data_IF_370426467272
#
_entry.id   IF_370426467272
#
_cell.length_a   1.000
_cell.length_b   1.000
_cell.length_c   1.000
_cell.angle_alpha   90.00
_cell.angle_beta   90.00
_cell.angle_gamma   90.00
#
_symmetry.space_group_name_H-M   'P 1'
#
loop_
_entity.id
_entity.type
_entity.pdbx_description
1 polymer ?
#
# COMPACT_ATOMS: atom_id res chain seq x y z
N UNK A 1 0.65 19.42 4.07
CA UNK A 1 1.83 19.39 4.88
C UNK A 1 1.42 18.43 5.95
N UNK A 2 1.87 17.51 6.20
CA UNK A 2 1.90 16.42 6.91
C UNK A 2 2.68 16.41 8.20
N UNK A 3 2.59 16.63 9.20
CA UNK A 3 2.77 16.77 10.83
C UNK A 3 3.00 15.37 11.27
N UNK A 4 4.50 15.25 12.90
CA UNK A 4 4.14 14.26 12.97
C UNK A 4 4.16 14.90 14.76
N UNK A 5 3.73 14.50 15.16
CA UNK A 5 3.53 14.63 16.99
C UNK A 5 4.84 13.69 17.50
N UNK A 6 5.70 14.88 17.98
CA UNK A 6 7.27 14.10 18.90
C UNK A 6 7.82 14.83 19.26
N UNK A 7 8.18 15.38 20.41
CA UNK A 7 8.34 16.81 20.94
C UNK A 7 9.99 17.53 21.08
N UNK A 8 10.57 16.71 20.43
CA UNK A 8 12.00 17.19 20.41
C UNK A 8 12.67 16.65 19.42
N UNK A 9 13.49 18.23 18.75
CA UNK A 9 13.78 18.62 17.86
C UNK A 9 13.36 19.20 16.22
N UNK A 10 14.22 20.15 15.83
CA UNK A 10 13.66 20.94 14.67
C UNK A 10 12.61 20.14 13.31
N UNK A 11 11.54 20.85 14.41
CA UNK A 11 9.93 20.13 13.38
C UNK A 11 10.32 20.40 11.98
N UNK A 12 10.87 21.36 11.34
CA UNK A 12 10.87 21.86 9.84
C UNK A 12 11.43 21.26 9.37
N UNK A 13 12.88 20.83 9.66
CA UNK A 13 13.94 19.84 8.82
C UNK A 13 13.09 18.41 8.81
N UNK A 14 12.60 18.40 9.68
CA UNK A 14 12.00 16.59 10.00
C UNK A 14 10.59 16.61 8.84
N UNK A 15 9.60 17.43 9.07
CA UNK A 15 8.23 17.58 8.34
C UNK A 15 9.07 17.43 6.75
N UNK A 16 9.86 18.33 6.59
CA UNK A 16 9.89 18.30 4.80
C UNK A 16 10.76 17.45 4.76
N UNK A 17 11.22 16.19 5.29
CA UNK A 17 11.89 14.83 4.85
C UNK A 17 10.76 13.77 5.18
N UNK A 18 9.97 13.94 5.58
CA UNK A 18 8.95 13.10 5.79
C UNK A 18 7.71 13.65 4.64
N UNK A 19 7.88 14.73 4.57
CA UNK A 19 6.66 15.49 3.22
C UNK A 19 7.39 14.54 1.89
N UNK A 20 8.69 14.13 1.90
CA UNK A 20 9.51 13.82 0.52
C UNK A 20 9.16 12.49 0.56
N UNK A 21 9.22 11.69 1.55
CA UNK A 21 9.18 9.94 1.34
C UNK A 21 7.66 10.02 0.97
N UNK A 22 6.71 10.46 1.61
CA UNK A 22 5.21 10.27 1.33
C UNK A 22 5.29 10.47 -0.18
N UNK A 23 5.72 11.52 -0.76
CA UNK A 23 5.85 12.27 -2.11
C UNK A 23 6.39 11.34 -3.05
N UNK A 24 7.68 10.82 -2.77
CA UNK A 24 8.54 9.32 -3.56
C UNK A 24 7.28 8.51 -3.43
N UNK A 25 6.97 8.21 -2.76
CA UNK A 25 5.88 7.06 -2.73
C UNK A 25 4.51 7.08 -3.92
N UNK A 26 3.98 8.19 -3.88
CA UNK A 26 3.25 9.05 -4.73
C UNK A 26 3.64 9.13 -6.18
N UNK A 27 4.50 9.49 -6.63
CA UNK A 27 5.28 9.16 -7.66
C UNK A 27 5.74 8.01 -8.09
N UNK A 28 6.15 7.32 -7.39
CA UNK A 28 6.50 6.07 -7.98
C UNK A 28 4.83 5.51 -8.39
N UNK A 29 4.24 5.30 -7.57
CA UNK A 29 2.70 4.75 -7.91
C UNK A 29 2.38 5.37 -9.44
N UNK A 30 2.36 6.70 -9.15
CA UNK A 30 2.18 7.59 -11.14
C UNK A 30 2.95 7.37 -12.05
N UNK A 31 4.25 6.66 -11.73
CA UNK A 31 5.35 6.07 -12.74
C UNK A 31 4.59 4.58 -12.93
N UNK A 32 4.23 3.70 -12.19
CA UNK A 32 3.59 2.35 -12.79
C UNK A 32 2.95 2.66 -13.58
N UNK A 33 1.66 3.51 -13.63
CA UNK A 33 0.43 3.67 -13.92
C UNK A 33 0.74 4.38 -15.60
N UNK A 34 1.89 5.17 -15.51
CA UNK A 34 2.20 5.61 -16.87
C UNK A 34 3.17 4.35 -17.65
N UNK A 35 3.68 3.55 -16.90
CA UNK A 35 4.84 2.48 -17.55
C UNK A 35 4.04 1.10 -17.72
N UNK A 36 2.55 0.72 -17.13
CA UNK A 36 2.17 -0.21 -16.99
C UNK A 36 1.75 -1.11 -17.74
N UNK A 37 2.04 -0.91 -19.21
CA UNK A 37 1.79 -1.64 -20.83
C UNK A 37 3.74 -1.46 -20.66
N UNK A 38 4.78 -0.97 -20.60
CA UNK A 38 6.21 -1.20 -20.95
C UNK A 38 6.46 -2.34 -20.55
N UNK A 39 6.20 -3.48 -20.15
CA UNK A 39 6.70 -4.08 -19.01
C UNK A 39 8.14 -3.55 -18.17
N UNK A 40 8.11 -2.14 -17.81
CA UNK A 40 9.08 -1.86 -17.39
C UNK A 40 8.90 -1.86 -15.87
N UNK A 41 10.16 -2.50 -15.40
CA UNK A 41 10.21 -1.62 -13.68
C UNK A 41 11.44 -0.63 -12.91
N UNK A 42 10.72 -0.26 -11.90
CA UNK A 42 11.52 1.24 -11.73
C UNK A 42 12.61 0.15 -9.97
N UNK A 43 13.98 0.58 -10.15
CA UNK A 43 14.56 0.37 -8.95
C UNK A 43 14.97 1.69 -8.50
N UNK A 44 14.48 2.22 -7.43
CA UNK A 44 14.87 3.53 -6.46
C UNK A 44 15.90 2.65 -4.90
N UNK A 45 16.77 3.72 -5.52
CA UNK A 45 18.04 3.71 -3.89
C UNK A 45 18.12 4.74 -3.51
N UNK A 46 17.72 4.99 -1.90
CA UNK A 46 17.60 6.07 -1.65
C UNK A 46 18.53 5.93 -0.31
N UNK A 47 19.49 7.24 -0.02
CA UNK A 47 20.45 6.82 0.97
C UNK A 47 20.00 8.13 2.14
N UNK A 48 19.36 7.32 3.20
CA UNK A 48 19.00 8.47 4.09
C UNK A 48 20.47 9.03 5.73
N UNK A 49 19.86 10.33 5.98
CA UNK A 49 20.41 10.09 7.24
C UNK A 49 20.15 9.03 8.96
N UNK A 50 19.17 9.11 8.75
CA UNK A 50 18.17 8.28 9.56
C UNK A 50 17.35 7.42 8.45
N UNK A 51 17.01 6.24 8.48
CA UNK A 51 15.77 5.21 7.81
C UNK A 51 14.40 5.26 8.72
N UNK A 52 14.60 5.76 10.17
CA UNK A 52 13.34 5.68 10.80
C UNK A 52 11.76 6.34 9.99
N UNK A 53 10.93 5.64 9.54
CA UNK A 53 9.37 6.02 9.33
C UNK A 53 9.65 6.10 7.73
N UNK A 54 11.36 5.86 7.46
CA UNK A 54 10.97 6.12 5.58
C UNK A 54 10.40 4.58 5.09
N UNK A 55 10.60 3.59 5.06
CA UNK A 55 9.50 2.77 4.57
C UNK A 55 8.31 2.88 4.69
N UNK A 56 7.84 3.28 5.79
CA UNK A 56 6.12 2.84 6.20
C UNK A 56 5.70 4.64 5.21
N UNK A 57 6.22 5.42 5.84
CA UNK A 57 5.90 6.55 4.95
C UNK A 57 5.95 6.33 3.28
N UNK A 58 7.15 6.32 2.95
CA UNK A 58 6.99 5.80 1.42
C UNK A 58 5.64 4.52 0.83
N UNK A 59 5.93 3.30 1.46
CA UNK A 59 4.57 2.65 1.22
C UNK A 59 3.13 3.45 1.26
N UNK A 60 3.05 4.28 2.91
CA UNK A 60 2.09 5.37 2.87
C UNK A 60 1.76 6.49 1.37
N UNK A 61 2.34 7.26 1.29
CA UNK A 61 2.08 7.75 0.01
C UNK A 61 2.12 6.82 -1.24
N UNK A 62 2.66 5.63 -1.34
CA UNK A 62 1.39 4.89 -2.82
C UNK A 62 0.54 5.14 -2.27
N UNK A 63 0.31 4.16 -1.45
CA UNK A 63 -1.76 3.71 -0.93
C UNK A 63 -2.29 5.18 -0.96
N UNK A 64 -1.98 6.52 -0.48
CA UNK A 64 -2.50 7.75 -0.75
C UNK A 64 -2.64 8.45 -2.11
N UNK A 65 -1.72 7.52 -3.15
CA UNK A 65 -1.79 7.85 -4.26
C UNK A 65 -2.68 6.76 -5.18
N UNK A 66 -3.39 5.82 -4.60
CA UNK A 66 -4.09 4.40 -5.21
C UNK A 66 -5.21 5.17 -5.48
N UNK A 67 -5.74 5.20 -7.03
CA UNK A 67 -6.79 5.56 -6.98
C UNK A 67 -7.83 4.12 -7.08
N UNK A 68 -9.08 4.32 -6.51
CA UNK A 68 -10.19 3.40 -6.87
C UNK A 68 -10.53 2.84 -8.09
N UNK A 69 -10.63 1.90 -8.75
CA UNK A 69 -11.20 1.26 -9.92
C UNK A 69 -12.11 2.18 -10.45
N UNK A 70 -11.68 3.01 -11.65
CA UNK A 70 -13.19 3.63 -11.97
C UNK A 70 -13.86 2.49 -12.44
N UNK A 71 -14.61 1.41 -12.88
CA UNK A 71 -14.96 0.59 -13.10
C UNK A 71 -16.20 0.40 -11.88
N UNK A 72 -15.82 0.86 -10.82
CA UNK A 72 -16.80 0.68 -9.66
C UNK A 72 -18.49 1.30 -10.07
N UNK A 73 -19.32 0.70 -10.32
CA UNK A 73 -20.45 1.32 -10.38
C UNK A 73 -21.06 0.97 -8.98
N UNK A 74 -21.41 1.95 -8.30
CA UNK A 74 -21.63 2.24 -7.10
C UNK A 74 -23.32 1.87 -7.17
N UNK A 75 -24.00 1.05 -8.56
CA UNK A 75 -25.29 1.44 -8.60
C UNK A 75 -26.10 -0.22 -8.09
N UNK A 76 -26.76 0.06 -7.62
CA UNK A 76 -27.90 -1.85 -7.21
C UNK A 76 -27.76 -2.63 -8.41
N UNK A 77 -27.67 -1.63 -9.52
CA UNK A 77 -27.60 -2.91 -10.93
C UNK A 77 -26.58 -3.56 -10.82
N UNK A 78 -25.53 -3.53 -10.31
CA UNK A 78 -23.85 -4.46 -10.38
C UNK A 78 -24.15 -4.91 -8.92
N UNK A 79 -24.76 -4.68 -7.72
CA UNK A 79 -25.03 -6.13 -7.01
C UNK A 79 -26.04 -7.33 -7.62
N UNK A 80 -26.75 -7.05 -8.76
CA UNK A 80 -27.46 -7.87 -9.35
C UNK A 80 -26.61 -8.93 -9.91
N UNK A 81 -25.45 -8.37 -10.51
CA UNK A 81 -24.92 -9.18 -11.28
C UNK A 81 -23.63 -10.04 -10.97
N UNK A 82 -23.25 -9.48 -9.18
CA UNK A 82 -22.56 -10.21 -8.67
C UNK A 82 -23.11 -11.87 -8.60
N UNK A 83 -22.52 -12.98 -8.97
CA UNK A 83 -22.56 -14.27 -8.81
C UNK A 83 -22.94 -14.58 -7.38
N UNK A 84 -24.01 -15.43 -6.90
CA UNK A 84 -23.72 -15.81 -5.77
C UNK A 84 -22.74 -16.94 -5.73
N UNK A 85 -22.36 -17.09 -4.25
CA UNK A 85 -21.00 -17.99 -3.69
C UNK A 85 -19.87 -17.27 -4.03
N UNK A 86 -20.04 -16.08 -4.73
CA UNK A 86 -18.55 -15.60 -4.77
C UNK A 86 -18.30 -14.80 -3.47
N UNK A 87 -16.72 -14.62 -3.33
CA UNK A 87 -16.23 -13.71 -2.25
C UNK A 87 -16.59 -12.18 -2.83
N UNK A 88 -16.95 -11.64 -1.34
CA UNK A 88 -17.09 -10.10 -1.46
C UNK A 88 -16.40 -9.44 -0.32
N UNK A 89 -16.22 -8.15 -0.82
CA UNK A 89 -16.16 -7.27 0.22
C UNK A 89 -16.92 -5.95 0.08
N UNK A 90 -17.64 -6.18 1.06
CA UNK A 90 -18.43 -4.80 1.39
C UNK A 90 -18.47 -3.83 2.39
N UNK A 91 -18.27 -2.17 2.09
CA UNK A 91 -18.07 -1.23 3.02
C UNK A 91 -19.19 -0.43 3.25
N UNK A 92 -19.70 -0.46 4.23
CA UNK A 92 -20.76 1.13 4.60
C UNK A 92 -19.90 1.77 5.28
N UNK A 93 -20.65 3.16 5.55
CA UNK A 93 -20.18 4.46 6.46
C UNK A 93 -19.24 4.11 7.55
N UNK A 94 -19.45 2.62 8.49
CA UNK A 94 -18.70 2.56 9.83
C UNK A 94 -17.76 1.06 9.33
N UNK A 95 -18.39 0.73 8.67
CA UNK A 95 -17.59 -0.96 8.52
C UNK A 95 -17.41 -1.81 7.29
N UNK A 96 -16.49 -2.45 7.20
CA UNK A 96 -15.86 -2.99 6.11
C UNK A 96 -16.31 -4.25 6.83
N UNK A 97 -17.09 -5.43 5.53
CA UNK A 97 -17.70 -6.63 5.71
C UNK A 97 -17.36 -7.55 4.51
N UNK A 98 -16.78 -9.01 4.69
CA UNK A 98 -16.18 -10.13 3.80
C UNK A 98 -16.97 -10.82 3.98
N UNK A 99 -17.17 -11.43 3.59
CA UNK A 99 -17.43 -13.25 3.00
C UNK A 99 -18.06 -13.62 2.02
N UNK A 100 -18.93 -14.46 1.83
CA UNK A 100 -19.41 -15.40 0.78
C UNK A 100 -20.55 -14.29 0.44
N UNK A 101 -21.12 -13.69 -0.81
CA UNK A 101 -22.06 -13.00 -1.14
C UNK A 101 -23.02 -14.51 -1.40
N UNK A 102 -24.46 -14.08 -1.03
CA UNK A 102 -25.20 -14.87 -0.95
C UNK A 102 -26.58 -14.52 -2.07
N UNK A 103 -26.99 -13.69 -1.57
CA UNK A 103 -28.20 -12.72 -2.47
C UNK A 103 -28.10 -11.17 -2.24
N UNK A 104 -28.79 -10.39 -3.38
CA UNK A 104 -29.62 -9.28 -2.54
C UNK A 104 -30.88 -9.30 -2.79
N UNK A 105 -31.38 -8.67 -1.89
CA UNK A 105 -33.19 -8.76 -1.77
C UNK A 105 -33.58 -7.20 -1.11
N UNK A 106 -34.69 -6.87 -1.25
CA UNK A 106 -35.54 -6.15 -0.55
C UNK A 106 -37.00 -6.63 0.41
N UNK A 107 -36.90 -6.22 1.22
CA UNK A 107 -37.98 -6.67 2.24
C UNK A 107 -38.51 -5.48 2.99
N UNK A 108 -39.62 -5.32 3.01
CA UNK A 108 -40.44 -3.80 3.52
C UNK A 108 -39.67 -2.62 3.59
N UNK A 109 -39.64 -2.81 2.16
CA UNK A 109 -38.75 -1.46 1.71
C UNK A 109 -37.69 -1.03 1.86
N UNK A 110 -37.06 -2.01 2.50
CA UNK A 110 -34.92 -2.32 2.78
C UNK A 110 -34.47 -3.18 2.30
N UNK A 111 -33.51 -2.46 1.65
CA UNK A 111 -32.31 -2.81 1.01
C UNK A 111 -31.69 -3.98 1.95
N UNK A 112 -31.36 -5.35 1.90
CA UNK A 112 -30.68 -5.81 2.38
C UNK A 112 -29.88 -7.06 1.17
N UNK A 113 -28.37 -7.23 2.26
CA UNK A 113 -27.36 -8.07 1.51
C UNK A 113 -27.55 -9.02 2.38
N UNK A 114 -27.19 -10.35 1.75
CA UNK A 114 -27.01 -12.05 2.66
C UNK A 114 -25.49 -12.21 2.07
N UNK A 115 -24.82 -12.17 2.92
CA UNK A 115 -23.16 -12.16 3.14
C UNK A 115 -23.12 -13.71 3.83
N UNK A 116 -22.58 -15.02 4.00
CA UNK A 116 -21.91 -15.71 4.52
C UNK A 116 -22.82 -16.12 5.95
N UNK A 117 -24.33 -16.24 5.13
CA UNK A 117 -25.66 -16.92 6.08
C UNK A 117 -25.94 -15.32 6.53
N UNK A 118 -25.41 -14.45 7.04
CA UNK A 118 -25.70 -13.20 7.57
C UNK A 118 -26.36 -11.93 7.03
N UNK A 119 -27.50 -11.15 7.56
CA UNK A 119 -28.01 -10.27 6.76
C UNK A 119 -27.87 -8.42 7.06
N UNK A 120 -27.73 -8.17 6.01
CA UNK A 120 -27.18 -6.52 6.53
C UNK A 120 -28.28 -5.58 5.83
N UNK A 121 -28.81 -5.27 6.43
CA UNK A 121 -29.74 -3.94 6.35
C UNK A 121 -28.54 -3.17 5.03
N UNK A 122 -29.02 -2.31 3.91
CA UNK A 122 -27.46 -1.47 3.06
C UNK A 122 -28.24 -0.48 3.38
N UNK A 123 -27.79 0.68 4.06
CA UNK A 123 -27.63 2.02 3.90
C UNK A 123 -26.56 2.82 2.94
N UNK A 124 -27.30 3.42 2.19
CA UNK A 124 -26.42 4.31 1.35
C UNK A 124 -25.83 5.63 2.19
N UNK A 125 -24.76 6.05 1.80
CA UNK A 125 -24.11 5.20 0.74
C UNK A 125 -23.11 3.89 1.05
N UNK A 126 -22.99 2.67 -0.45
CA UNK A 126 -21.97 1.55 0.49
C UNK A 126 -21.51 1.34 -0.52
N UNK A 127 -20.68 0.60 -0.93
CA UNK A 127 -19.52 -0.51 -2.07
C UNK A 127 -19.28 -1.39 -1.83
N UNK A 128 -19.69 -2.14 -3.06
CA UNK A 128 -19.68 -3.65 -2.73
C UNK A 128 -18.00 -3.83 -4.03
N UNK A 129 -17.13 -5.45 -3.52
CA UNK A 129 -16.10 -5.49 -4.75
C UNK A 129 -16.63 -6.92 -4.60
N UNK A 130 -16.69 -7.54 -5.83
CA UNK A 130 -16.34 -9.23 -6.11
C UNK A 130 -14.90 -9.37 -5.80
N UNK A 131 -13.97 -9.98 -5.01
CA UNK A 131 -13.03 -10.78 -4.96
C UNK A 131 -12.31 -11.85 -5.81
N UNK A 132 -11.80 -11.30 -6.48
CA UNK A 132 -11.28 -12.38 -7.46
C UNK A 132 -10.51 -14.02 -6.75
N UNK A 133 -10.68 -15.06 -6.84
CA UNK A 133 -10.61 -16.44 -6.20
C UNK A 133 -9.41 -16.06 -5.06
N UNK A 134 -8.29 -15.78 -6.42
CA UNK A 134 -7.17 -15.69 -5.73
C UNK A 134 -6.46 -14.85 -4.05
N UNK A 135 -7.55 -13.93 -3.88
CA UNK A 135 -7.03 -12.62 -2.95
C UNK A 135 -8.20 -13.14 -1.88
N UNK A 136 -7.82 -14.35 -1.76
CA UNK A 136 -8.50 -14.96 -0.30
C UNK A 136 -7.03 -14.98 0.66
N UNK A 137 -7.39 -14.13 1.82
CA UNK A 137 -6.30 -13.49 2.81
C UNK A 137 -5.75 -14.60 3.34
N UNK A 138 -4.63 -15.36 3.04
CA UNK A 138 -3.60 -15.97 3.97
C UNK A 138 -3.64 -16.02 5.04
N UNK A 139 -4.11 -15.09 6.33
CA UNK A 139 -3.89 -15.08 7.29
C UNK A 139 -5.29 -15.24 8.63
N UNK A 140 -6.37 -15.17 7.87
CA UNK A 140 -7.35 -14.79 8.07
C UNK A 140 -8.22 -16.29 8.36
N UNK A 141 -8.07 -17.21 9.32
CA UNK A 141 -9.11 -18.25 9.29
C UNK A 141 -10.39 -17.71 10.19
N UNK A 142 -11.29 -17.73 8.98
CA UNK A 142 -12.27 -17.62 9.51
C UNK A 142 -13.13 -19.45 10.07
N UNK A 143 -13.85 -18.97 10.96
CA UNK A 143 -14.61 -20.55 11.27
C UNK A 143 -15.70 -20.15 10.13
N UNK A 144 -15.88 -21.35 9.60
CA UNK A 144 -17.06 -21.66 8.71
C UNK A 144 -18.06 -20.98 8.67
N UNK A 145 -18.55 -20.42 7.40
CA UNK A 145 -19.44 -19.63 7.18
C UNK A 145 -19.49 -18.16 8.36
N UNK A 146 -18.78 -17.59 8.81
CA UNK A 146 -19.25 -16.66 9.61
C UNK A 146 -18.31 -15.74 8.65
N UNK A 147 -18.95 -14.17 8.16
CA UNK A 147 -18.40 -12.84 7.96
C UNK A 147 -17.23 -12.32 8.66
N UNK A 148 -16.29 -11.79 8.35
CA UNK A 148 -15.23 -11.47 9.09
C UNK A 148 -15.82 -9.66 9.20
N UNK A 149 -15.57 -8.80 9.89
CA UNK A 149 -15.60 -7.64 10.02
C UNK A 149 -14.96 -6.67 10.48
N UNK A 150 -14.65 -5.74 10.36
CA UNK A 150 -13.55 -4.32 10.98
C UNK A 150 -14.28 -2.94 10.39
N UNK A 151 -13.61 -2.56 11.59
CA UNK A 151 -13.83 -0.65 11.18
C UNK A 151 -13.66 -0.50 10.13
N UNK A 152 -13.87 0.45 9.64
CA UNK A 152 -13.51 1.49 8.45
C UNK A 152 -12.99 2.41 8.83
N UNK A 153 -11.43 2.90 8.29
CA UNK A 153 -10.76 3.23 8.35
C UNK A 153 -10.96 4.53 7.34
N UNK A 154 -11.22 5.58 7.63
CA UNK A 154 -11.00 7.40 6.73
C UNK A 154 -10.12 7.45 6.55
N UNK A 155 -9.84 7.99 4.91
CA UNK A 155 -8.65 8.42 4.48
C UNK A 155 -8.64 10.04 5.34
N UNK A 156 -9.78 10.79 4.88
CA UNK A 156 -9.83 12.10 5.24
C UNK A 156 -9.40 13.11 4.11
N UNK A 157 -8.24 14.09 4.83
CA UNK A 157 -7.53 14.46 4.06
C UNK A 157 -5.97 13.96 3.22
N UNK A 158 -5.73 12.42 3.15
CA UNK A 158 -4.45 11.82 3.44
C UNK A 158 -4.76 11.50 1.84
N UNK A 159 -5.73 11.50 1.23
CA UNK A 159 -5.87 11.03 -0.01
C UNK A 159 -5.64 11.67 -1.21
N UNK A 160 -4.76 12.02 -2.53
CA UNK A 160 -4.59 12.40 -3.24
C UNK A 160 -5.68 12.81 -4.08
N UNK A 161 -6.96 12.55 -3.99
CA UNK A 161 -7.77 12.59 -4.32
C UNK A 161 -9.20 13.39 -3.72
N UNK A 162 -10.10 14.22 -4.46
CA UNK A 162 -11.19 14.27 -3.75
C UNK A 162 -12.04 13.20 -2.63
N UNK A 163 -11.66 13.76 -1.88
CA UNK A 163 -12.41 12.77 -0.43
C UNK A 163 -13.87 12.75 -0.69
N UNK A 164 -14.78 12.66 -1.43
CA UNK A 164 -16.18 12.07 -1.74
C UNK A 164 -16.47 11.15 -0.27
N UNK A 165 -17.50 11.21 0.30
CA UNK A 165 -17.67 9.79 1.19
C UNK A 165 -17.91 8.07 -0.14
N UNK A 166 -18.30 8.83 -0.95
CA UNK A 166 -18.46 7.60 -2.17
C UNK A 166 -17.19 7.26 -2.65
N UNK A 167 -16.00 8.32 -2.96
CA UNK A 167 -14.51 7.68 -2.84
C UNK A 167 -13.75 6.68 -1.70
N UNK A 168 -13.85 7.47 -0.61
CA UNK A 168 -13.84 6.21 0.86
C UNK A 168 -14.11 4.84 0.90
N UNK A 169 -15.53 4.77 0.05
CA UNK A 169 -16.07 3.53 0.71
C UNK A 169 -15.73 2.61 -0.68
N UNK A 170 -15.47 3.28 -1.88
CA UNK A 170 -14.68 2.18 -2.69
C UNK A 170 -13.41 2.08 -2.30
N UNK A 171 -12.73 2.97 -1.96
CA UNK A 171 -11.63 2.81 -1.53
C UNK A 171 -11.35 1.41 -0.05
N UNK A 172 -12.21 1.41 0.46
CA UNK A 172 -12.21 0.25 1.28
C UNK A 172 -12.76 -0.27 1.10
N UNK A 173 -13.81 -0.77 0.01
CA UNK A 173 -14.12 -2.20 -0.25
C UNK A 173 -13.04 -2.80 -1.45
N UNK A 174 -12.81 -1.90 -2.14
CA UNK A 174 -10.92 -2.69 -3.02
C UNK A 174 -10.02 -3.10 -2.13
N UNK A 175 -9.68 -4.15 -2.94
CA UNK A 175 -8.42 -5.09 -2.43
C UNK A 175 -7.44 -4.49 -2.75
N UNK A 176 -6.18 -4.00 -2.04
CA UNK A 176 -4.80 -3.41 -2.70
C UNK A 176 -3.55 -4.20 -2.50
N UNK A 177 -3.80 -5.93 -2.69
CA UNK A 177 -2.41 -6.54 -2.26
C UNK A 177 -2.04 -5.82 -3.99
N UNK A 178 -0.59 -5.51 -3.33
CA UNK A 178 0.14 -5.40 -4.07
C UNK A 178 1.60 -4.64 -3.62
N UNK A 179 1.58 -4.16 -2.13
CA UNK A 179 2.97 -3.87 -1.59
C UNK A 179 3.44 -5.10 -0.45
N UNK A 180 4.46 -4.58 -0.10
CA UNK A 180 4.99 -5.15 0.83
C UNK A 180 6.53 -4.46 1.13
N UNK A 181 6.45 -4.50 2.84
CA UNK A 181 7.43 -3.82 3.63
C UNK A 181 8.63 -5.18 3.80
N UNK A 182 9.60 -4.96 3.50
CA UNK A 182 10.55 -5.89 4.14
C UNK A 182 11.61 -5.44 4.49
N UNK A 183 11.84 -5.61 5.85
CA UNK A 183 12.58 -5.33 7.00
C UNK A 183 12.81 -5.36 8.32
N UNK A 184 12.97 -4.76 9.89
CA UNK A 184 13.19 -5.74 11.02
C UNK A 184 11.80 -5.39 11.25
N UNK A 185 11.18 -6.04 11.10
CA UNK A 185 9.72 -6.19 12.41
C UNK A 185 9.65 -5.08 13.25
N UNK A 186 10.40 -5.80 14.31
CA UNK A 186 10.42 -4.65 15.61
C UNK A 186 11.10 -3.47 15.12
N UNK A 187 11.54 -2.94 14.31
CA UNK A 187 12.08 -1.20 14.29
C UNK A 187 10.45 -0.75 13.34
N UNK A 188 9.93 -1.40 12.78
CA UNK A 188 8.86 -1.05 11.33
C UNK A 188 7.54 -0.83 12.35
N UNK A 189 7.29 -1.96 13.31
CA UNK A 189 6.21 -2.54 13.96
C UNK A 189 5.50 -0.80 15.06
N UNK A 190 6.45 -0.30 15.75
CA UNK A 190 6.24 1.05 16.50
C UNK A 190 5.93 1.92 15.59
N UNK A 191 6.35 2.23 14.35
CA UNK A 191 6.33 3.21 13.01
C UNK A 191 4.82 3.25 12.80
N UNK A 192 4.25 1.69 12.39
CA UNK A 192 3.34 1.78 12.37
C UNK A 192 2.07 2.13 13.16
N UNK A 193 2.40 2.33 14.30
CA UNK A 193 1.21 3.13 15.56
C UNK A 193 1.55 4.93 15.28
N UNK A 194 2.35 5.39 14.78
CA UNK A 194 2.95 6.89 14.52
C UNK A 194 1.53 7.54 14.11
N UNK A 195 1.20 8.70 14.28
CA UNK A 195 0.42 9.46 13.90
C UNK A 195 0.28 10.43 13.11
N UNK A 196 -0.05 10.51 11.68
CA UNK A 196 0.42 11.82 10.34
C UNK A 196 -1.19 12.39 10.86
N UNK A 197 -1.09 13.44 10.96
CA UNK A 197 -2.01 15.29 11.22
C UNK A 197 -1.69 15.75 9.64
N UNK A 198 -3.17 16.48 9.35
CA UNK A 198 -2.70 17.43 8.35
C UNK A 198 -2.48 18.48 9.07
N UNK A 199 -1.72 19.21 8.45
CA UNK A 199 -1.80 20.84 8.70
C UNK A 199 -2.92 21.53 8.06
N UNK A 200 -3.83 21.16 7.52
CA UNK A 200 -5.20 22.04 7.00
C UNK A 200 -6.29 21.49 7.38
N UNK A 201 -6.53 20.33 8.41
CA UNK A 201 -7.65 20.01 9.37
C UNK A 201 -6.95 19.45 9.78
N UNK A 202 -7.64 19.12 11.40
CA UNK A 202 -7.60 18.84 12.55
C UNK A 202 -7.68 16.80 12.50
N UNK A 203 -7.82 16.41 11.09
CA UNK A 203 -8.03 15.09 11.11
C UNK A 203 -6.57 14.26 11.24
N UNK A 204 -6.55 12.93 11.85
CA UNK A 204 -5.54 12.50 12.20
C UNK A 204 -5.54 10.54 11.39
N UNK A 205 -4.37 10.10 11.29
CA UNK A 205 -4.86 8.84 11.03
C UNK A 205 -3.42 8.15 11.81
N UNK A 206 -3.69 6.61 12.03
CA UNK A 206 -2.58 5.59 11.93
C UNK A 206 -1.57 5.42 11.00
N UNK A 207 -0.68 5.42 11.00
CA UNK A 207 0.44 4.95 9.30
C UNK A 207 -0.02 3.11 9.51
N UNK A 208 -0.39 2.65 10.27
CA UNK A 208 -0.55 1.21 10.14
C UNK A 208 -2.40 1.15 9.36
N UNK A 209 -3.15 1.96 9.77
CA UNK A 209 -4.25 1.96 9.07
C UNK A 209 -4.00 2.85 7.67
N UNK A 210 -3.60 3.66 7.61
CA UNK A 210 -3.21 4.30 5.80
C UNK A 210 -2.92 3.25 5.41
N UNK A 211 -1.50 2.05 5.88
CA UNK A 211 -1.22 1.59 4.94
C UNK A 211 -1.93 -0.54 4.49
N UNK A 212 -2.95 -0.10 5.72
CA UNK A 212 -3.83 -1.59 6.13
C UNK A 212 -3.15 -2.89 6.48
N UNK A 213 -2.16 -2.37 7.21
CA UNK A 213 -1.48 -3.87 7.06
C UNK A 213 -1.50 -4.87 7.51
N UNK A 214 -1.17 -6.38 7.14
CA UNK A 214 -1.36 -7.47 7.38
C UNK A 214 -1.45 -8.03 8.73
N UNK A 215 -2.30 -8.32 9.65
CA UNK A 215 -2.71 -8.58 10.55
C UNK A 215 -3.92 -9.32 10.97
N UNK A 216 -3.56 -10.01 11.78
CA UNK A 216 -5.04 -10.91 11.97
C UNK A 216 -6.16 -11.05 12.82
N UNK A 217 -6.50 -9.16 12.84
CA UNK A 217 -7.45 -8.81 13.91
C UNK A 217 -7.97 -7.62 12.90
N UNK A 218 -7.69 -7.49 11.53
CA UNK A 218 -7.80 -6.59 10.76
C UNK A 218 -7.85 -7.02 9.43
N UNK A 219 -9.34 -6.77 8.32
CA UNK A 219 -8.99 -7.19 6.97
C UNK A 219 -7.77 -6.59 6.34
N UNK A 220 -6.65 -7.42 5.46
CA UNK A 220 -5.09 -6.29 5.42
C UNK A 220 -5.23 -7.73 4.47
N UNK A 221 -4.62 -6.70 3.25
CA UNK A 221 -4.51 -6.57 1.91
C UNK A 221 -3.69 -5.62 1.39
N UNK A 222 -3.68 -4.68 2.23
CA UNK A 222 -2.64 -3.41 1.67
C UNK A 222 -1.36 -3.57 1.29
N UNK A 223 -0.55 -4.15 2.64
CA UNK A 223 0.65 -4.03 3.17
C UNK A 223 1.52 -4.92 3.72
N UNK A 224 1.68 -6.03 3.41
CA UNK A 224 2.60 -6.81 3.91
C UNK A 224 3.93 -6.55 4.46
N UNK A 225 3.99 -6.96 5.93
CA UNK A 225 5.59 -6.51 6.33
C UNK A 225 6.44 -8.14 6.48
N UNK A 226 7.03 -8.20 6.02
CA UNK A 226 7.98 -9.33 5.96
C UNK A 226 9.37 -8.83 6.59
N UNK A 227 10.09 -10.44 7.35
CA UNK A 227 11.19 -10.20 8.06
C UNK A 227 11.90 -10.78 6.99
N UNK A 228 13.46 -9.60 7.22
CA UNK A 228 14.44 -9.89 6.61
C UNK A 228 14.74 -11.65 6.07
N UNK A 229 14.72 -12.46 7.48
CA UNK A 229 14.99 -13.82 6.96
C UNK A 229 14.05 -14.56 6.10
N UNK A 230 12.78 -14.42 5.54
CA UNK A 230 11.85 -14.88 5.10
C UNK A 230 11.94 -14.45 3.44
N UNK A 231 12.30 -12.83 3.00
CA UNK A 231 12.12 -11.77 2.65
C UNK A 231 12.66 -12.52 1.34
N UNK A 232 13.43 -13.46 0.61
CA UNK A 232 14.11 -14.33 -0.32
C UNK A 232 12.83 -14.91 -0.93
N UNK A 233 11.74 -16.08 -0.01
CA UNK A 233 11.39 -16.97 -0.77
C UNK A 233 9.86 -16.48 -0.98
N UNK A 234 9.80 -15.26 0.04
CA UNK A 234 8.27 -14.62 0.14
C UNK A 234 8.51 -13.54 -1.45
N UNK A 235 9.57 -12.97 -1.50
CA UNK A 235 9.57 -11.89 -2.47
C UNK A 235 9.98 -12.92 -4.40
N UNK A 236 10.22 -14.05 -4.12
CA UNK A 236 10.17 -15.20 -5.51
C UNK A 236 8.62 -15.14 -5.22
N UNK A 237 8.26 -15.63 -4.63
CA UNK A 237 6.52 -16.04 -4.99
C UNK A 237 5.63 -15.13 -5.25
N UNK A 238 5.85 -13.84 -4.94
CA UNK A 238 5.42 -12.66 -4.88
C UNK A 238 5.14 -12.27 -6.18
N UNK A 239 4.14 -12.62 -7.00
CA UNK A 239 3.50 -12.06 -8.27
C UNK A 239 3.38 -11.35 -8.54
N UNK A 240 4.51 -10.26 -9.55
CA UNK A 240 4.16 -9.01 -10.10
C UNK A 240 2.70 -8.55 -10.24
N UNK A 241 2.10 -7.60 -10.15
CA UNK A 241 0.90 -7.32 -10.68
C UNK A 241 1.65 -5.67 -11.69
N UNK A 242 0.95 -5.27 -12.32
CA UNK A 242 1.49 -4.47 -13.16
C UNK A 242 1.51 -2.88 -12.22
N UNK A 243 0.74 -3.28 -10.80
CA UNK A 243 1.09 -1.86 -10.08
C UNK A 243 1.23 -2.19 -8.53
N UNK A 244 2.67 -2.92 -8.38
CA UNK A 244 3.19 -3.16 -7.14
C UNK A 244 4.17 -2.63 -7.31
N UNK A 245 4.41 -2.55 -5.76
CA UNK A 245 5.84 -2.02 -4.73
C UNK A 245 6.12 -2.95 -3.69
N UNK A 246 7.68 -2.87 -4.01
CA UNK A 246 8.51 -3.73 -2.74
C UNK A 246 9.23 -2.06 -2.03
N UNK A 247 9.58 -2.53 -0.79
CA UNK A 247 10.01 -1.44 -0.02
C UNK A 247 10.78 -1.98 0.97
N UNK A 248 12.18 -2.16 0.61
CA UNK A 248 13.58 -2.60 1.24
C UNK A 248 13.92 -1.97 2.14
N UNK A 249 13.57 -1.88 3.53
CA UNK A 249 14.37 -1.08 4.64
C UNK A 249 15.55 -1.90 5.54
N UNK A 250 16.51 -1.12 5.04
CA UNK A 250 17.84 -1.62 5.25
C UNK A 250 18.28 -2.42 4.79
N UNK A 251 20.09 -2.33 4.73
CA UNK A 251 20.92 -3.60 3.98
C UNK A 251 20.89 -4.61 3.74
N UNK A 252 20.45 -5.55 5.11
CA UNK A 252 19.87 -6.97 4.96
C UNK A 252 19.05 -7.17 3.80
N UNK A 253 17.86 -5.98 4.13
CA UNK A 253 16.69 -6.04 3.20
C UNK A 253 16.96 -5.61 1.69
N UNK A 254 18.12 -5.33 1.34
CA UNK A 254 18.70 -4.49 0.22
C UNK A 254 19.22 -5.66 -0.48
N UNK A 255 19.74 -6.75 0.32
CA UNK A 255 19.99 -7.67 -0.56
C UNK A 255 19.46 -8.53 -1.29
N UNK A 256 17.68 -7.99 -1.06
CA UNK A 256 16.78 -9.04 -2.26
C UNK A 256 16.46 -8.47 -3.21
N UNK A 257 17.05 -7.21 -3.69
CA UNK A 257 16.26 -6.29 -4.37
C UNK A 257 16.43 -6.88 -6.32
N UNK A 258 17.86 -7.88 -6.23
CA UNK A 258 17.48 -8.88 -7.30
C UNK A 258 16.25 -9.80 -7.77
N UNK A 259 15.69 -10.14 -6.44
CA UNK A 259 14.85 -11.53 -6.72
C UNK A 259 13.09 -10.87 -6.19
N UNK A 260 13.39 -9.21 -5.88
CA UNK A 260 11.63 -8.69 -6.17
C UNK A 260 11.53 -8.61 -8.08
N UNK A 261 10.10 -8.85 -8.11
CA UNK A 261 9.32 -8.83 -9.36
C UNK A 261 8.46 -6.90 -9.46
N UNK A 262 8.27 -6.85 -8.39
CA UNK A 262 7.96 -5.92 -7.99
C UNK A 262 7.99 -4.66 -9.31
N UNK A 263 6.98 -3.99 -9.83
CA UNK A 263 6.95 -3.01 -10.74
C UNK A 263 7.61 -1.82 -10.43
N UNK A 264 7.56 -1.31 -8.91
CA UNK A 264 8.62 -0.89 -8.18
C UNK A 264 9.46 -1.34 -6.96
N UNK A 265 10.66 -1.11 -7.30
CA UNK A 265 11.08 -1.59 -6.06
C UNK A 265 11.94 -0.30 -5.15
N UNK A 266 11.66 0.30 -3.38
CA UNK A 266 12.63 1.04 -3.38
C UNK A 266 13.76 0.71 -2.26
N UNK A 267 14.90 0.60 -1.88
CA UNK A 267 16.17 0.13 -1.75
C UNK A 267 16.31 1.63 -0.38
N UNK A 268 16.24 1.29 0.85
CA UNK A 268 16.48 2.62 1.74
C UNK A 268 17.83 1.92 2.60
N UNK A 269 18.87 2.95 2.50
CA UNK A 269 19.99 2.56 2.90
C UNK A 269 20.54 3.58 4.25
N UNK A 270 20.45 3.67 5.81
CA UNK A 270 21.21 4.68 6.57
C UNK A 270 22.23 4.81 6.45
N UNK A 271 22.70 5.84 6.91
CA UNK A 271 24.21 6.31 6.59
C UNK A 271 24.48 6.26 7.71
N UNK A 272 24.13 6.30 9.01
CA UNK A 272 24.90 5.93 10.44
C UNK A 272 24.59 4.50 11.19
N UNK A 273 24.75 3.48 9.65
CA UNK A 273 25.23 2.29 9.83
C UNK A 273 25.29 1.67 8.75
N UNK A 274 26.15 2.44 7.89
CA UNK A 274 27.04 2.21 6.78
C UNK A 274 28.56 1.48 7.38
N UNK A 275 27.73 -0.19 7.01
CA UNK A 275 28.81 -0.94 6.55
C UNK A 275 29.14 -0.70 4.82
N UNK A 276 29.83 -0.72 4.11
CA UNK A 276 30.52 -0.24 2.78
C UNK A 276 29.78 -0.95 2.27
N UNK A 277 29.35 -2.49 2.55
CA UNK A 277 28.93 -3.88 1.50
C UNK A 277 27.36 -3.59 0.78
N UNK A 278 26.12 -3.13 1.20
CA UNK A 278 25.06 -2.59 0.90
C UNK A 278 25.31 -1.37 -0.54
N UNK A 279 26.32 -0.88 -0.50
CA UNK A 279 26.57 0.55 -0.86
C UNK A 279 27.05 -0.21 -2.70
N UNK A 280 28.24 -1.40 -1.74
CA UNK A 280 28.64 -1.79 -3.33
C UNK A 280 27.64 -3.27 -3.99
N UNK A 281 26.64 -3.89 -3.34
CA UNK A 281 26.02 -4.60 -4.24
C UNK A 281 24.48 -3.98 -4.55
N UNK A 282 24.66 -2.41 -4.62
CA UNK A 282 23.59 -1.67 -5.39
C UNK A 282 24.35 -0.98 -6.54
N UNK A 283 25.84 -0.67 -6.53
CA UNK A 283 26.64 -0.68 -7.73
C UNK A 283 27.05 -1.69 -8.59
N UNK A 284 26.94 -3.03 -7.94
CA UNK A 284 27.11 -4.19 -8.96
C UNK A 284 25.38 -4.37 -9.74
N UNK A 285 24.34 -4.42 -8.31
CA UNK A 285 23.14 -4.33 -9.43
C UNK A 285 22.74 -3.22 -10.56
N UNK A 286 23.42 -2.09 -10.05
CA UNK A 286 23.70 -1.41 -11.50
C UNK A 286 24.18 -1.44 -12.59
N UNK A 287 25.54 -1.96 -12.57
CA UNK A 287 26.57 -2.39 -13.27
C UNK A 287 26.08 -3.54 -13.97
N UNK A 288 25.28 -4.50 -13.57
CA UNK A 288 25.08 -5.78 -14.36
C UNK A 288 23.57 -5.77 -14.69
N UNK A 289 22.83 -5.17 -14.23
CA UNK A 289 21.82 -5.60 -14.30
C UNK A 289 20.51 -4.79 -14.54
N UNK A 290 20.60 -3.09 -14.69
CA UNK A 290 19.65 -2.21 -14.81
C UNK A 290 20.08 -0.85 -15.74
N UNK A 291 19.35 0.03 -16.01
CA UNK A 291 19.63 1.21 -16.74
C UNK A 291 19.61 1.83 -16.22
N UNK A 292 20.93 3.02 -15.17
CA UNK A 292 20.66 4.31 -14.97
C UNK A 292 19.88 4.79 -15.44
N UNK A 293 18.73 5.64 -15.10
CA UNK A 293 17.84 6.41 -15.96
C UNK A 293 18.08 8.24 -14.81
N UNK A 294 17.77 8.81 -15.62
CA UNK A 294 17.94 10.43 -14.75
C UNK A 294 16.63 10.90 -13.82
N UNK A 295 17.16 11.27 -12.15
CA UNK A 295 15.62 11.06 -11.48
C UNK A 295 14.15 12.09 -12.17
N UNK A 296 14.85 13.16 -12.57
CA UNK A 296 13.69 13.60 -13.07
C UNK A 296 13.04 13.32 -14.27
N UNK A 297 13.56 12.92 -14.80
CA UNK A 297 13.23 12.12 -16.23
C UNK A 297 12.19 11.09 -16.41
N UNK A 298 12.09 10.51 -14.62
CA UNK A 298 11.29 9.42 -14.59
C UNK A 298 10.21 10.12 -13.57
N UNK A 299 10.82 10.47 -12.47
CA UNK A 299 10.10 10.59 -10.87
C UNK A 299 9.87 12.23 -11.01
N UNK A 300 8.39 13.09 -11.30
CA UNK A 300 8.61 14.18 -10.92
C UNK A 300 8.82 14.14 -9.14
N UNK A 301 9.52 14.02 -9.15
CA UNK A 301 9.99 13.96 -7.18
C UNK A 301 11.78 14.79 -7.28
N UNK A 302 11.58 15.79 -6.36
CA UNK A 302 12.75 16.66 -5.81
C UNK A 302 13.30 16.15 -5.02
N UNK A 303 14.25 15.32 -4.51
CA UNK A 303 14.75 14.89 -3.45
C UNK A 303 15.31 16.30 -2.47
N UNK A 304 14.84 16.04 -1.26
CA UNK A 304 15.64 16.42 0.00
C UNK A 304 17.01 16.56 -0.22
N UNK A 305 17.72 17.89 -0.13
CA UNK A 305 19.20 17.80 -0.17
C UNK A 305 20.11 16.92 0.92
N UNK A 306 19.46 16.36 1.85
CA UNK A 306 19.88 15.45 2.92
C UNK A 306 19.84 13.78 3.17
N UNK A 307 18.65 13.76 1.24
CA UNK A 307 18.75 12.28 0.78
C UNK A 307 19.46 11.98 -0.20
N UNK A 308 20.38 10.81 -0.06
CA UNK A 308 20.88 10.93 -1.77
C UNK A 308 20.24 9.73 -2.29
N UNK A 309 19.69 9.67 -3.92
CA UNK A 309 19.31 9.28 -4.74
C UNK A 309 19.73 8.63 -5.71
N UNK A 310 19.78 7.57 -6.16
CA UNK A 310 19.96 6.56 -7.59
C UNK A 310 18.71 5.68 -7.99
N UNK A 311 18.58 5.58 -9.18
CA UNK A 311 17.14 5.56 -10.28
C UNK A 311 18.26 4.56 -11.32
N UNK A 312 17.44 3.26 -11.14
CA UNK A 312 17.51 2.65 -12.02
C UNK A 312 16.52 1.92 -12.63
N UNK A 313 16.37 1.55 -13.75
CA UNK A 313 15.47 1.06 -14.67
C UNK A 313 15.34 -0.58 -15.64
N UNK A 314 14.69 -1.29 -15.86
CA UNK A 314 15.26 -2.61 -15.78
C UNK A 314 13.66 -2.72 -16.24
N UNK A 315 13.93 -3.63 -18.47
CA UNK A 315 12.63 -4.33 -18.94
C UNK A 315 12.72 -5.20 -18.26
N UNK A 316 11.02 -5.64 -18.03
CA UNK A 316 10.61 -7.29 -17.82
C UNK A 316 11.22 -8.12 -19.07
N UNK A 317 11.85 -8.82 -18.54
CA UNK A 317 11.98 -9.87 -19.41
C UNK A 317 10.67 -10.68 -19.82
N UNK A 318 10.81 -10.50 -21.33
CA UNK A 318 9.85 -11.04 -22.13
C UNK A 318 10.22 -12.92 -21.73
N UNK A 319 9.44 -13.64 -21.40
CA UNK A 319 9.74 -14.76 -21.27
C UNK A 319 8.82 -15.68 -22.52
#
# INVERSE_FOLDING_TARGET
MIALEDPVTNEKFRNSVIDNFLILGQECFKWTHRNMNAGRRLTVAITVPDRTMAAALIAAGWSAAQLPPRSISLRSRSLREIPSNSPVRFATNSEIIQGTFQRWFEKRGKKQIAISGRRWVVEEPYAIWQLKTEIASSNICLPDGEPFRSKRVSLGPFSIWESTPRSELLWAAFPRENRMIVGTKSRIEPELEMLLTSTSTDSRIQLGDLLQIDSSDRFSWGTRLIGVRSAHETLAEFKSSSSSLVVLDGAGAAENINVSNASVTVAIFDRRRMDCTPIEFYSDYRANRADPVVLSSELNWQPHPALEVDLSVRRAKIC
#
